data_IF_989571871196
#
_entry.id   IF_989571871196
#
_cell.length_a   1.000
_cell.length_b   1.000
_cell.length_c   1.000
_cell.angle_alpha   90.00
_cell.angle_beta   90.00
_cell.angle_gamma   90.00
#
_symmetry.space_group_name_H-M   'P 1'
#
loop_
_entity.id
_entity.type
_entity.pdbx_description
1 polymer ?
#
# COMPACT_ATOMS: atom_id res chain seq x y z
N UNK A 1 12.47 5.85 -25.61
CA UNK A 1 12.77 4.94 -24.59
C UNK A 1 12.36 5.14 -23.59
N UNK A 2 12.93 3.79 -23.29
CA UNK A 2 12.02 3.05 -22.24
C UNK A 2 12.51 3.57 -20.99
N UNK A 3 12.63 4.94 -20.03
CA UNK A 3 13.22 4.90 -18.83
C UNK A 3 12.17 3.71 -18.18
N UNK A 4 12.11 2.35 -17.76
CA UNK A 4 11.83 1.48 -16.92
C UNK A 4 11.28 2.51 -16.00
N UNK A 5 9.91 2.55 -15.87
CA UNK A 5 9.29 3.81 -15.21
C UNK A 5 10.21 3.45 -13.72
N UNK A 6 10.57 4.34 -13.05
CA UNK A 6 11.22 4.64 -11.81
C UNK A 6 9.89 4.04 -10.48
N UNK A 7 8.79 3.99 -10.67
CA UNK A 7 8.02 3.36 -9.84
C UNK A 7 7.62 2.10 -10.41
N UNK A 8 7.82 1.54 -10.94
CA UNK A 8 7.88 -0.34 -10.99
C UNK A 8 9.28 -1.16 -10.36
N UNK A 9 10.50 -0.01 -9.95
CA UNK A 9 11.72 -0.14 -9.51
C UNK A 9 11.48 -0.11 -7.97
N UNK A 10 10.24 0.34 -7.58
CA UNK A 10 9.91 1.06 -6.20
C UNK A 10 9.10 -0.56 -6.08
N UNK A 11 8.34 -1.05 -6.71
CA UNK A 11 7.35 -2.17 -6.57
C UNK A 11 7.80 -3.11 -6.74
N UNK A 12 9.11 -3.59 -7.62
CA UNK A 12 9.90 -4.76 -7.14
C UNK A 12 10.81 -4.61 -5.94
N UNK A 13 11.30 -3.48 -5.37
CA UNK A 13 11.97 -3.69 -4.48
C UNK A 13 11.20 -3.68 -3.02
N UNK A 14 9.93 -3.21 -3.16
CA UNK A 14 8.72 -3.60 -2.10
C UNK A 14 8.37 -4.98 -2.15
N UNK A 15 8.33 -5.49 -3.40
CA UNK A 15 7.94 -7.12 -3.31
C UNK A 15 9.10 -7.82 -3.46
N UNK A 16 10.21 -7.22 -3.50
CA UNK A 16 11.18 -7.49 -2.92
C UNK A 16 11.53 -8.03 -1.46
N UNK A 17 11.74 -7.36 -1.01
CA UNK A 17 11.53 -7.04 0.75
C UNK A 17 10.54 -7.97 1.06
N UNK A 18 9.29 -7.94 0.58
CA UNK A 18 8.63 -8.85 1.16
C UNK A 18 8.85 -10.01 0.94
N UNK A 19 9.00 -10.72 -0.26
CA UNK A 19 9.85 -11.88 -0.05
C UNK A 19 11.34 -12.32 0.84
N UNK A 20 11.93 -11.03 1.42
CA UNK A 20 12.78 -11.52 2.41
C UNK A 20 12.04 -11.92 3.96
N UNK A 21 10.64 -11.68 4.12
CA UNK A 21 10.07 -12.19 5.06
C UNK A 21 10.00 -13.60 5.61
N UNK A 22 11.05 -13.87 6.00
CA UNK A 22 10.98 -15.59 6.73
C UNK A 22 11.00 -14.48 8.44
N UNK A 23 9.56 -14.97 8.69
CA UNK A 23 8.90 -14.37 9.93
C UNK A 23 9.14 -15.28 11.43
N UNK A 24 11.02 -14.61 11.19
CA UNK A 24 11.45 -14.61 12.13
C UNK A 24 11.04 -13.26 13.06
N UNK A 25 10.63 -13.37 14.61
CA UNK A 25 10.15 -12.90 15.45
C UNK A 25 10.86 -11.47 15.79
N UNK A 26 9.78 -10.15 15.89
CA UNK A 26 9.82 -9.68 16.63
C UNK A 26 8.79 -8.64 16.19
N UNK A 27 7.20 -7.95 16.71
CA UNK A 27 6.48 -7.15 17.38
C UNK A 27 5.86 -6.61 15.73
N UNK A 28 4.50 -7.04 15.15
CA UNK A 28 3.52 -6.32 15.05
C UNK A 28 2.09 -6.81 15.16
N UNK A 29 1.89 -7.92 15.18
CA UNK A 29 0.57 -8.38 15.79
C UNK A 29 1.35 -9.92 17.11
N UNK A 30 0.86 -10.34 18.15
CA UNK A 30 0.42 -11.53 18.45
C UNK A 30 -0.48 -12.11 17.85
N UNK A 31 -1.46 -11.40 17.48
CA UNK A 31 -2.57 -12.27 16.81
C UNK A 31 -2.16 -13.07 15.42
N UNK A 32 -1.21 -12.33 14.65
CA UNK A 32 -0.79 -13.26 13.05
C UNK A 32 0.17 -14.03 13.27
N UNK A 33 0.67 -14.28 14.40
CA UNK A 33 1.34 -15.30 14.76
C UNK A 33 0.88 -16.40 14.76
N UNK A 34 -0.55 -16.85 14.65
CA UNK A 34 -0.82 -18.40 15.03
C UNK A 34 -1.51 -18.57 13.28
N UNK A 35 -1.76 -17.74 12.25
CA UNK A 35 -2.00 -18.25 10.91
C UNK A 35 -0.75 -18.61 10.27
N UNK A 36 -1.01 -19.94 9.99
CA UNK A 36 -0.16 -20.38 8.99
C UNK A 36 -0.19 -19.65 7.36
N UNK A 37 0.13 -18.33 7.08
CA UNK A 37 -0.10 -17.63 6.05
C UNK A 37 0.69 -18.23 4.90
N UNK A 38 -0.03 -18.43 4.07
CA UNK A 38 0.29 -19.13 2.76
C UNK A 38 1.23 -18.05 2.29
N UNK A 39 2.44 -18.45 2.06
CA UNK A 39 3.52 -17.83 0.83
C UNK A 39 2.95 -16.57 0.00
N UNK A 40 2.98 -15.63 0.07
CA UNK A 40 2.49 -15.02 -1.58
C UNK A 40 3.64 -15.28 -2.67
N UNK A 41 2.83 -15.95 -4.26
CA UNK A 41 3.87 -16.07 -4.98
C UNK A 41 4.62 -14.48 -5.42
N UNK A 42 5.68 -14.32 -5.65
CA UNK A 42 6.32 -12.45 -6.25
C UNK A 42 5.17 -12.13 -7.27
N UNK A 43 5.26 -12.95 -8.18
CA UNK A 43 5.03 -13.32 -9.52
C UNK A 43 3.20 -12.40 -9.66
N UNK A 44 2.31 -13.08 -9.24
CA UNK A 44 1.11 -12.57 -8.38
C UNK A 44 1.08 -11.28 -8.17
N UNK A 45 1.60 -11.12 -7.21
CA UNK A 45 1.67 -10.02 -6.35
C UNK A 45 2.36 -8.47 -7.24
N UNK A 46 3.11 -8.78 -8.16
CA UNK A 46 3.85 -8.06 -8.89
C UNK A 46 2.71 -7.56 -10.04
N UNK A 47 2.15 -8.47 -10.52
CA UNK A 47 0.84 -8.43 -11.63
C UNK A 47 -0.11 -7.48 -11.41
N UNK A 48 -0.32 -8.32 -10.12
CA UNK A 48 -1.77 -7.69 -9.03
C UNK A 48 -1.42 -6.29 -9.24
N UNK A 49 -0.33 -5.56 -8.26
CA UNK A 49 0.48 -4.18 -8.51
C UNK A 49 0.92 -3.41 -9.52
N UNK A 50 0.55 -3.84 -10.77
CA UNK A 50 1.16 -3.20 -11.82
C UNK A 50 -0.75 -3.00 -12.77
N UNK A 51 -1.78 -3.80 -12.31
CA UNK A 51 -2.64 -3.83 -12.66
C UNK A 51 -3.40 -2.48 -11.69
N UNK A 52 -3.14 -2.33 -10.33
CA UNK A 52 -3.31 -1.25 -9.71
C UNK A 52 -2.63 0.12 -9.49
N UNK A 53 -1.43 -0.14 -10.17
CA UNK A 53 -0.58 1.31 -10.53
C UNK A 53 -1.24 1.90 -11.47
N UNK A 54 -2.05 0.97 -12.93
CA UNK A 54 -3.03 1.72 -13.79
C UNK A 54 -3.80 2.21 -13.20
N UNK A 55 -4.44 1.48 -12.90
CA UNK A 55 -5.61 2.04 -12.07
C UNK A 55 -5.37 3.52 -11.39
N UNK A 56 -4.59 3.54 -10.71
CA UNK A 56 -4.26 4.50 -9.40
C UNK A 56 -3.74 5.85 -10.22
N UNK A 57 -3.48 5.19 -11.54
CA UNK A 57 -2.40 6.13 -12.51
C UNK A 57 -3.45 7.20 -13.45
N UNK A 58 -4.74 6.47 -13.42
CA UNK A 58 -5.84 6.88 -14.35
C UNK A 58 -6.52 7.59 -12.92
N UNK A 59 -7.20 7.67 -12.11
CA UNK A 59 -7.89 7.48 -11.37
C UNK A 59 -6.98 8.62 -10.02
N UNK A 60 -5.76 9.19 -9.95
CA UNK A 60 -5.11 9.72 -9.26
C UNK A 60 -5.51 11.00 -8.83
N UNK A 61 -6.40 11.73 -9.35
CA UNK A 61 -6.77 12.69 -8.54
C UNK A 61 -7.64 12.53 -7.16
N UNK A 62 -8.64 11.25 -7.58
CA UNK A 62 -9.71 11.00 -6.67
C UNK A 62 -8.99 10.21 -5.52
N UNK A 63 -7.44 9.38 -6.05
CA UNK A 63 -7.57 8.94 -4.77
C UNK A 63 -6.42 9.34 -3.74
N UNK A 64 -6.05 10.58 -4.46
CA UNK A 64 -5.50 11.59 -3.37
C UNK A 64 -5.98 12.56 -2.15
N UNK A 65 -7.53 12.86 -3.32
CA UNK A 65 -8.60 13.81 -2.67
C UNK A 65 -8.96 13.01 -2.01
N UNK A 66 -9.38 11.35 -1.74
CA UNK A 66 -9.77 11.02 -0.89
C UNK A 66 -8.74 10.79 0.35
N UNK A 67 -7.19 10.59 0.05
CA UNK A 67 -6.21 10.16 0.71
C UNK A 67 -6.66 11.73 1.89
N UNK A 68 -6.44 13.13 1.49
CA UNK A 68 -6.94 14.19 1.87
C UNK A 68 -7.89 14.29 2.71
N UNK A 69 -8.91 14.01 2.14
CA UNK A 69 -10.36 13.55 2.82
C UNK A 69 -10.16 12.76 3.58
N UNK A 70 -9.61 11.99 3.82
CA UNK A 70 -9.09 10.37 5.35
C UNK A 70 -8.46 11.53 6.56
N UNK A 71 -7.43 12.27 5.93
CA UNK A 71 -6.62 12.61 6.62
C UNK A 71 -6.56 14.39 7.37
N UNK A 72 -7.94 14.93 6.75
CA UNK A 72 -8.11 16.26 6.98
C UNK A 72 -9.70 16.20 7.47
N UNK A 73 -10.57 15.60 6.98
CA UNK A 73 -11.61 15.36 7.38
C UNK A 73 -12.45 16.48 6.65
N UNK A 74 -11.84 17.22 4.91
CA UNK A 74 -12.04 18.39 4.09
C UNK A 74 -12.35 17.80 2.99
N UNK A 75 -13.29 18.12 2.01
CA UNK A 75 -13.56 17.13 1.18
C UNK A 75 -12.79 17.54 -0.11
N UNK A 76 -11.49 18.32 -0.20
CA UNK A 76 -11.10 19.25 -1.43
C UNK A 76 -10.24 19.63 -0.71
N UNK A 77 -8.69 19.26 -1.84
CA UNK A 77 -7.93 20.14 -0.87
C UNK A 77 -7.47 21.64 -1.21
N UNK A 78 -7.81 22.17 -0.33
CA UNK A 78 -7.81 23.93 -0.93
C UNK A 78 -6.35 24.15 -1.14
N UNK A 79 -5.84 24.94 -2.10
CA UNK A 79 -4.71 25.75 -2.90
C UNK A 79 -3.94 26.23 -1.93
N UNK A 80 -4.24 26.48 -1.12
CA UNK A 80 -3.52 26.97 -0.01
C UNK A 80 -2.32 25.47 0.47
N UNK A 81 -3.06 23.97 0.64
CA UNK A 81 -2.86 22.91 1.18
C UNK A 81 -1.76 22.28 -0.06
N UNK A 82 -2.17 22.78 -1.15
CA UNK A 82 -1.76 21.94 -2.75
C UNK A 82 -0.10 21.84 -3.00
N UNK A 83 0.56 22.73 -2.34
CA UNK A 83 1.72 22.95 -2.09
C UNK A 83 2.59 22.03 -1.27
N UNK A 84 1.67 22.09 0.36
CA UNK A 84 2.28 21.13 1.59
C UNK A 84 1.65 19.78 1.25
N UNK A 85 0.67 19.23 0.52
CA UNK A 85 0.17 17.99 -0.01
C UNK A 85 0.87 17.60 -1.34
N UNK A 86 1.89 18.33 -1.94
CA UNK A 86 2.86 17.61 -3.01
C UNK A 86 3.85 16.69 -2.61
N UNK A 87 4.09 17.04 -1.73
CA UNK A 87 5.48 15.81 -0.83
C UNK A 87 4.85 14.37 -0.94
N UNK A 88 3.99 14.88 -0.48
CA UNK A 88 2.77 13.01 -0.31
C UNK A 88 2.51 12.56 -1.47
N UNK A 89 2.27 13.46 -2.71
CA UNK A 89 1.77 13.15 -4.04
C UNK A 89 3.34 12.72 -4.55
N UNK A 90 4.35 12.60 -3.96
CA UNK A 90 5.60 12.64 -4.89
C UNK A 90 6.37 11.81 -4.09
N UNK A 91 5.57 11.01 -3.01
CA UNK A 91 6.49 9.64 -2.22
C UNK A 91 5.54 8.36 -3.12
N UNK A 92 6.98 8.20 -3.75
CA UNK A 92 6.86 6.99 -4.20
C UNK A 92 6.90 5.60 -3.71
N UNK A 93 7.54 5.65 -2.31
CA UNK A 93 7.57 4.29 -1.82
C UNK A 93 6.68 4.26 -0.94
N UNK A 94 5.90 5.27 -0.45
CA UNK A 94 4.59 5.26 0.17
C UNK A 94 4.01 4.28 -0.85
N UNK A 95 3.30 5.10 -2.15
CA UNK A 95 2.43 4.84 -3.25
C UNK A 95 2.91 3.17 -3.54
N UNK A 96 4.22 2.92 -3.78
CA UNK A 96 4.69 1.55 -4.22
C UNK A 96 4.05 0.37 -2.61
N UNK A 97 4.34 0.72 -1.74
CA UNK A 97 4.04 0.32 -0.61
C UNK A 97 2.41 -0.10 -0.15
N UNK A 98 2.40 0.76 -0.61
CA UNK A 98 0.29 1.07 -0.72
C UNK A 98 0.04 0.03 -1.77
N UNK A 99 0.06 0.45 -3.00
CA UNK A 99 0.04 -0.44 -4.18
C UNK A 99 0.07 -1.66 -4.04
N UNK A 100 1.59 -2.27 -3.33
CA UNK A 100 1.50 -3.86 -3.28
C UNK A 100 0.47 -4.17 -1.86
N UNK A 101 0.43 -3.58 -0.79
CA UNK A 101 -0.13 -4.19 0.01
C UNK A 101 -1.50 -4.39 -0.15
N UNK A 102 -1.93 -3.21 -1.19
CA UNK A 102 -3.51 -3.54 -2.24
C UNK A 102 -3.91 -4.60 -3.05
N UNK A 103 -2.39 -4.87 -3.70
CA UNK A 103 -2.46 -6.09 -4.52
C UNK A 103 -2.67 -7.15 -3.34
N UNK A 104 -1.97 -7.72 -2.38
CA UNK A 104 -1.27 -8.30 -1.33
C UNK A 104 -3.13 -8.48 -0.91
N UNK A 105 -4.12 -7.54 -0.62
CA UNK A 105 -5.42 -7.94 -0.23
C UNK A 105 -6.17 -8.38 -1.10
N UNK A 106 -5.67 -8.14 -2.18
CA UNK A 106 -6.72 -8.54 -3.68
C UNK A 106 -6.53 -9.82 -3.47
N UNK A 107 -5.44 -10.48 -3.70
CA UNK A 107 -4.64 -11.88 -3.74
C UNK A 107 -5.29 -12.92 -2.76
N UNK A 108 -5.05 -12.35 -1.07
CA UNK A 108 -5.51 -13.00 0.01
C UNK A 108 -5.78 -12.74 0.25
N UNK A 109 -6.51 -11.74 0.47
CA UNK A 109 -7.75 -10.75 1.85
C UNK A 109 -6.72 -10.23 2.69
N UNK A 110 -6.96 -10.06 4.42
CA UNK A 110 -6.45 -9.31 5.21
C UNK A 110 -5.52 -10.05 5.84
N UNK A 111 -5.60 -11.58 5.95
CA UNK A 111 -4.26 -12.41 6.71
C UNK A 111 -3.05 -11.56 6.19
N UNK A 112 -3.20 -11.73 4.35
CA UNK A 112 -2.15 -11.67 3.76
C UNK A 112 -1.57 -10.45 3.87
N UNK A 113 -2.26 -8.81 3.39
CA UNK A 113 -2.05 -7.54 3.67
C UNK A 113 -1.33 -7.68 4.65
N UNK A 114 -1.33 -7.89 5.68
CA UNK A 114 -1.27 -7.54 6.55
C UNK A 114 0.10 -8.22 7.03
N UNK A 115 0.58 -9.65 6.13
CA UNK A 115 1.92 -9.59 6.46
C UNK A 115 3.01 -9.37 5.45
N UNK A 116 2.34 -8.92 4.61
CA UNK A 116 2.97 -8.02 3.55
C UNK A 116 3.52 -6.42 4.17
N UNK A 117 2.24 -5.82 5.18
CA UNK A 117 2.42 -4.49 5.80
C UNK A 117 3.45 -4.79 6.24
N UNK A 118 3.46 -5.63 7.24
CA UNK A 118 4.58 -5.92 8.14
C UNK A 118 5.79 -6.21 7.88
N UNK A 119 5.91 -7.04 7.03
CA UNK A 119 7.40 -6.76 6.47
C UNK A 119 7.95 -5.31 5.75
N UNK A 120 6.79 -4.83 5.25
CA UNK A 120 7.20 -3.23 4.39
C UNK A 120 7.77 -2.50 5.54
N UNK A 121 6.94 -2.24 6.49
CA UNK A 121 7.49 -1.38 7.68
C UNK A 121 8.30 -1.87 8.59
N UNK A 122 8.83 -3.14 8.41
CA UNK A 122 10.58 -3.49 9.01
C UNK A 122 11.76 -3.08 8.40
N UNK A 123 11.21 -3.06 6.99
CA UNK A 123 12.67 -3.08 6.02
C UNK A 123 12.55 -1.50 5.03
N UNK A 124 11.34 -0.88 5.26
CA UNK A 124 11.38 0.14 3.99
C UNK A 124 11.11 1.26 5.25
N UNK A 125 10.90 1.37 6.72
CA UNK A 125 10.84 2.43 7.19
C UNK A 125 9.36 3.36 7.16
N UNK A 126 8.40 2.98 6.21
CA UNK A 126 7.23 3.51 6.14
C UNK A 126 6.07 3.24 7.41
N UNK A 127 5.68 4.14 7.97
CA UNK A 127 4.68 4.00 8.71
C UNK A 127 3.67 3.11 8.49
N UNK A 128 3.37 2.24 9.33
CA UNK A 128 2.04 1.23 8.90
C UNK A 128 0.90 1.82 8.49
N UNK A 129 0.63 3.39 9.79
CA UNK A 129 -0.93 4.17 9.46
C UNK A 129 -0.80 4.33 8.22
N UNK A 130 0.50 5.12 7.90
CA UNK A 130 0.27 5.45 6.47
C UNK A 130 -0.05 4.63 5.14
N UNK A 131 0.80 3.64 5.31
CA UNK A 131 0.12 2.49 4.13
C UNK A 131 -1.16 2.05 4.23
N UNK A 132 -1.43 1.90 5.26
CA UNK A 132 -3.11 1.20 5.03
C UNK A 132 -3.97 2.19 4.87
N UNK A 133 -3.69 3.81 4.98
CA UNK A 133 -4.86 4.79 4.87
C UNK A 133 -4.55 4.99 3.63
N UNK A 134 -3.59 5.05 2.48
CA UNK A 134 -3.29 4.99 1.23
C UNK A 134 -3.88 3.50 0.81
N UNK A 135 -3.06 2.56 0.95
CA UNK A 135 -4.25 1.49 0.16
C UNK A 135 -5.76 1.24 0.50
N UNK A 136 -6.23 1.75 1.69
CA UNK A 136 -7.67 1.98 1.87
C UNK A 136 -8.53 2.62 0.63
N UNK A 137 -7.82 3.76 0.68
CA UNK A 137 -7.81 4.98 -0.89
C UNK A 137 -8.04 4.32 -2.23
N UNK A 138 -6.87 3.34 -2.64
CA UNK A 138 -6.40 2.34 -3.95
C UNK A 138 -7.33 1.80 -3.80
N UNK A 139 -7.93 0.93 -2.89
CA UNK A 139 -8.93 -0.21 -2.46
C UNK A 139 -10.46 0.32 -2.73
N UNK A 140 -11.35 1.66 -2.20
CA UNK A 140 -11.93 2.01 -2.55
C UNK A 140 -12.51 2.41 -3.84
N UNK A 141 -11.07 3.13 -4.38
CA UNK A 141 -11.08 3.85 -5.56
C UNK A 141 -11.26 2.70 -6.59
N UNK A 142 -10.87 1.51 -6.23
CA UNK A 142 -11.26 0.36 -7.24
C UNK A 142 -12.24 -0.20 -7.10
N UNK A 143 -13.24 0.05 -6.37
CA UNK A 143 -14.49 -0.54 -5.80
C UNK A 143 -14.83 -1.56 -4.91
N UNK A 144 -13.82 -2.31 -4.34
CA UNK A 144 -13.53 -2.57 -3.30
C UNK A 144 -13.87 -2.22 -1.58
N UNK A 145 -14.51 -2.83 -1.18
CA UNK A 145 -15.27 -2.53 0.07
C UNK A 145 -13.87 -2.97 0.98
N UNK A 146 -13.46 -2.37 1.46
CA UNK A 146 -12.35 -2.15 2.30
C UNK A 146 -12.18 -2.05 3.69
N UNK A 147 -12.12 -3.51 4.46
CA UNK A 147 -12.12 -3.04 6.08
C UNK A 147 -10.26 -3.64 6.53
N UNK A 148 -9.40 -2.76 5.67
CA UNK A 148 -8.44 -2.64 6.26
C UNK A 148 -7.85 -2.24 7.55
N UNK A 149 -8.55 -0.84 7.39
CA UNK A 149 -8.41 0.13 8.42
C UNK A 149 -8.94 -0.91 9.96
N UNK A 150 -9.09 -2.27 9.88
CA UNK A 150 -9.14 -2.67 11.27
C UNK A 150 -8.00 -3.73 11.55
N UNK A 151 -7.05 -3.63 10.97
CA UNK A 151 -5.51 -3.73 10.74
C UNK A 151 -5.05 -2.70 11.78
N UNK A 152 -5.55 -1.54 12.07
CA UNK A 152 -5.07 -0.42 12.89
C UNK A 152 -5.37 -0.09 14.65
N UNK A 153 -6.53 -1.35 14.85
CA UNK A 153 -7.05 -1.61 15.95
C UNK A 153 -6.57 -2.84 16.84
#
# INVERSE_FOLDING_TARGET
CYQNSSMLAFIGVVISVVGLWEGDGTNFTDNIKRSTIKPVLAEPLFEMSLNLLDMVYLNREKVYQDLYTSLTGLPAIPDKHRAAFSHVMADRILLAASVVASAAFILGGQEICAAVIASITTNIHTPCKDIITMATCILNCAGLPCNIKSLLA
#
